data_IF_613402587870
#
_entry.id   IF_613402587870
#
_cell.length_a   1.000
_cell.length_b   1.000
_cell.length_c   1.000
_cell.angle_alpha   90.00
_cell.angle_beta   90.00
_cell.angle_gamma   90.00
#
_symmetry.space_group_name_H-M   'P 1'
#
loop_
_entity.id
_entity.type
_entity.pdbx_description
1 polymer ?
#
# COMPACT_ATOMS: atom_id res chain seq x y z
N UNK A 1 -60.41 5.39 -11.33
CA UNK A 1 -60.17 5.07 -10.24
C UNK A 1 -58.53 3.86 -10.49
N UNK A 2 -57.56 4.14 -9.96
CA UNK A 2 -56.65 5.06 -9.40
C UNK A 2 -54.96 4.53 -9.13
N UNK A 3 -54.25 4.83 -8.69
CA UNK A 3 -53.47 6.18 -9.24
C UNK A 3 -51.91 6.10 -8.86
N UNK A 4 -51.13 7.31 -8.87
CA UNK A 4 -49.66 7.48 -8.61
C UNK A 4 -49.08 8.03 -9.83
N UNK A 5 -49.45 8.59 -10.20
CA UNK A 5 -48.68 10.11 -10.64
C UNK A 5 -48.26 10.71 -9.70
N UNK A 6 -47.02 10.60 -8.70
CA UNK A 6 -47.05 11.64 -7.75
C UNK A 6 -46.78 13.07 -8.51
N UNK A 7 -46.82 13.90 -8.28
CA UNK A 7 -46.89 15.43 -8.79
C UNK A 7 -44.96 15.94 -7.53
N UNK A 8 -44.07 16.26 -8.63
CA UNK A 8 -42.85 16.37 -8.00
C UNK A 8 -43.09 17.91 -7.28
N UNK A 9 -44.02 18.18 -6.76
CA UNK A 9 -44.92 19.57 -5.93
C UNK A 9 -44.15 19.08 -4.32
N UNK A 10 -43.00 18.97 -3.95
CA UNK A 10 -42.45 19.01 -2.44
C UNK A 10 -40.82 19.00 -2.46
N UNK A 11 -40.09 18.68 -3.78
CA UNK A 11 -38.58 18.52 -3.57
C UNK A 11 -38.31 20.34 -3.83
N UNK A 12 -37.25 20.52 -2.77
CA UNK A 12 -36.50 22.15 -3.00
C UNK A 12 -36.12 22.49 -4.47
N UNK A 13 -36.28 23.44 -5.25
CA UNK A 13 -35.70 24.22 -5.96
C UNK A 13 -34.11 22.92 -6.53
N UNK A 14 -33.31 23.53 -5.65
CA UNK A 14 -31.94 22.64 -5.43
C UNK A 14 -31.84 21.06 -6.03
N UNK A 15 -32.24 20.43 -5.84
CA UNK A 15 -32.50 18.93 -5.54
C UNK A 15 -33.44 18.62 -6.95
N UNK A 16 -34.10 19.31 -7.63
CA UNK A 16 -34.50 19.21 -9.26
C UNK A 16 -33.34 19.71 -9.85
N UNK A 17 -32.43 20.73 -9.42
CA UNK A 17 -31.50 20.89 -10.55
C UNK A 17 -30.12 19.55 -10.26
N UNK A 18 -29.71 19.04 -9.26
CA UNK A 18 -28.99 17.82 -9.06
C UNK A 18 -29.45 16.82 -10.02
N UNK A 19 -30.96 16.61 -10.32
CA UNK A 19 -31.58 15.61 -10.51
C UNK A 19 -31.71 15.77 -12.16
N UNK A 20 -31.40 16.97 -12.42
CA UNK A 20 -31.70 17.34 -14.10
C UNK A 20 -30.03 17.65 -14.53
N UNK A 21 -28.80 18.06 -13.57
CA UNK A 21 -27.53 17.60 -14.44
C UNK A 21 -27.01 16.14 -14.65
N UNK A 22 -28.08 15.53 -13.88
CA UNK A 22 -27.09 14.51 -14.23
C UNK A 22 -27.86 13.03 -15.11
N UNK A 23 -28.43 13.95 -15.99
CA UNK A 23 -29.27 13.13 -17.58
C UNK A 23 -28.60 13.53 -18.56
N UNK A 24 -27.94 14.04 -18.70
CA UNK A 24 -26.99 14.72 -20.16
C UNK A 24 -25.50 14.57 -20.42
N UNK A 25 -24.42 13.27 -19.69
CA UNK A 25 -23.62 12.95 -20.24
C UNK A 25 -23.57 11.06 -20.29
N UNK A 26 -23.46 11.14 -21.60
CA UNK A 26 -23.40 9.03 -21.40
C UNK A 26 -22.28 8.93 -21.08
N UNK A 27 -21.98 8.88 -20.00
CA UNK A 27 -20.86 8.43 -19.34
C UNK A 27 -20.01 7.50 -19.90
N UNK A 28 -19.02 7.61 -21.24
CA UNK A 28 -18.06 6.54 -21.21
C UNK A 28 -17.60 5.48 -20.34
N UNK A 29 -17.78 4.11 -20.63
CA UNK A 29 -17.35 3.52 -19.50
C UNK A 29 -15.59 4.03 -19.28
N UNK A 30 -15.19 4.69 -17.93
CA UNK A 30 -13.77 4.95 -17.68
C UNK A 30 -13.35 3.54 -18.19
N UNK A 31 -11.95 3.73 -19.00
CA UNK A 31 -11.08 2.86 -19.03
C UNK A 31 -10.81 2.48 -17.96
N UNK A 32 -10.59 1.24 -17.43
CA UNK A 32 -9.85 0.41 -15.94
C UNK A 32 -8.69 1.56 -16.35
N UNK A 33 -8.31 1.98 -15.03
CA UNK A 33 -7.69 2.57 -14.52
C UNK A 33 -6.11 2.29 -14.81
N UNK A 34 -5.65 0.78 -14.61
CA UNK A 34 -4.19 0.55 -15.10
C UNK A 34 -4.26 0.84 -16.56
N UNK A 35 -5.31 0.21 -17.39
CA UNK A 35 -5.39 0.39 -19.23
C UNK A 35 -4.95 1.86 -19.38
N UNK A 36 -5.35 2.89 -19.05
CA UNK A 36 -5.26 4.16 -19.12
C UNK A 36 -3.71 4.79 -18.31
N UNK A 37 -3.48 4.02 -17.84
CA UNK A 37 -1.91 4.67 -17.12
C UNK A 37 -1.14 3.76 -18.24
N UNK A 38 -1.18 2.70 -18.57
CA UNK A 38 -0.38 1.65 -19.71
C UNK A 38 -0.26 2.60 -20.79
N UNK A 39 -1.76 2.92 -21.69
CA UNK A 39 -1.63 3.62 -22.68
C UNK A 39 -0.20 4.86 -22.63
N UNK A 40 -0.38 5.98 -21.73
CA UNK A 40 -0.24 6.83 -21.35
C UNK A 40 1.68 6.66 -21.48
N UNK A 41 1.94 5.78 -20.52
CA UNK A 41 3.02 5.43 -20.83
C UNK A 41 3.73 4.75 -21.94
N UNK A 42 3.23 4.03 -22.55
CA UNK A 42 3.57 3.65 -23.85
C UNK A 42 3.73 4.50 -24.72
N UNK A 43 2.47 5.42 -24.86
CA UNK A 43 2.40 6.45 -25.67
C UNK A 43 3.45 7.34 -25.52
N UNK A 44 4.30 7.50 -24.15
CA UNK A 44 5.62 8.44 -23.91
C UNK A 44 6.91 7.94 -24.30
N UNK A 45 6.74 7.11 -24.04
CA UNK A 45 7.93 5.59 -24.09
C UNK A 45 7.90 5.96 -25.96
N UNK A 46 7.50 5.84 -27.07
CA UNK A 46 6.61 5.78 -28.40
C UNK A 46 7.25 7.21 -28.79
N UNK A 47 6.94 8.25 -28.01
CA UNK A 47 7.19 9.77 -28.11
C UNK A 47 9.20 9.82 -27.97
N UNK A 48 9.46 9.44 -26.87
CA UNK A 48 10.90 9.72 -26.81
C UNK A 48 11.72 8.85 -27.76
N UNK A 49 11.08 7.73 -28.26
CA UNK A 49 11.86 6.65 -29.17
C UNK A 49 12.18 8.26 -30.47
N UNK A 50 10.75 8.43 -30.38
CA UNK A 50 10.86 9.42 -32.16
C UNK A 50 11.75 10.79 -31.64
N UNK A 51 12.07 11.27 -30.82
CA UNK A 51 13.19 12.23 -30.56
C UNK A 51 12.53 12.92 -29.45
N UNK A 52 11.46 12.79 -29.43
CA UNK A 52 10.90 13.70 -28.17
C UNK A 52 11.56 13.47 -26.79
N UNK A 53 12.17 14.70 -26.53
CA UNK A 53 12.92 15.25 -25.23
C UNK A 53 11.75 16.32 -24.27
N UNK A 54 11.63 15.23 -22.80
CA UNK A 54 11.43 16.19 -21.60
C UNK A 54 12.10 16.90 -21.46
N UNK A 55 11.89 18.70 -21.22
CA UNK A 55 12.52 19.39 -20.71
C UNK A 55 13.21 19.01 -19.53
N UNK A 56 14.32 19.45 -19.31
CA UNK A 56 15.44 18.88 -18.54
C UNK A 56 15.02 19.39 -17.06
N UNK A 57 14.83 18.72 -15.85
CA UNK A 57 13.98 19.25 -14.65
C UNK A 57 12.70 19.51 -14.49
N UNK A 58 11.75 18.90 -15.94
CA UNK A 58 10.38 18.71 -15.71
C UNK A 58 9.95 17.81 -14.50
N UNK A 59 10.65 16.78 -14.60
CA UNK A 59 9.75 15.57 -14.00
C UNK A 59 9.77 15.93 -12.32
N UNK A 60 11.01 16.01 -11.84
CA UNK A 60 11.02 16.80 -10.12
C UNK A 60 9.84 17.58 -9.76
N UNK A 61 9.51 18.61 -10.30
CA UNK A 61 8.74 19.24 -9.75
C UNK A 61 6.97 18.77 -9.82
N UNK A 62 6.67 18.22 -11.22
CA UNK A 62 5.56 17.23 -11.19
C UNK A 62 5.38 16.30 -10.45
N UNK A 63 6.05 15.52 -10.45
CA UNK A 63 6.47 14.55 -8.93
C UNK A 63 6.21 15.53 -7.48
N UNK A 64 6.48 15.97 -7.41
CA UNK A 64 6.08 17.26 -6.48
C UNK A 64 4.73 17.94 -6.07
N UNK A 65 4.26 18.19 -7.34
CA UNK A 65 2.97 18.45 -7.36
C UNK A 65 2.08 17.54 -7.26
N UNK A 66 2.41 16.29 -7.61
CA UNK A 66 1.56 15.08 -7.67
C UNK A 66 0.95 14.68 -6.71
N UNK A 67 2.43 14.77 -5.79
CA UNK A 67 2.01 14.37 -4.42
C UNK A 67 1.72 15.32 -3.13
N UNK A 68 1.91 16.72 -3.62
CA UNK A 68 1.00 17.61 -2.91
C UNK A 68 -0.63 17.39 -3.25
N UNK A 69 -0.78 17.37 -4.13
CA UNK A 69 -2.20 16.84 -4.86
C UNK A 69 -2.43 15.97 -4.55
N UNK A 70 -2.24 14.90 -3.85
CA UNK A 70 -2.43 13.31 -3.75
C UNK A 70 -2.70 13.69 -1.88
N UNK A 71 -2.01 14.52 -0.96
CA UNK A 71 -1.55 15.01 0.03
C UNK A 71 -3.36 15.71 0.97
N UNK A 72 -3.65 16.78 -0.62
CA UNK A 72 -4.60 17.79 -0.19
C UNK A 72 -5.89 16.95 -0.43
N UNK A 73 -6.02 15.79 -1.28
CA UNK A 73 -7.02 15.05 -1.36
C UNK A 73 -7.26 14.73 -0.21
N UNK A 74 -6.33 13.52 0.49
CA UNK A 74 -6.32 12.84 1.28
C UNK A 74 -6.56 13.65 2.67
N UNK A 75 -6.01 14.92 2.56
CA UNK A 75 -5.91 15.40 4.09
C UNK A 75 -7.52 16.26 3.86
N UNK A 76 -8.49 16.58 2.81
CA UNK A 76 -9.31 17.41 2.53
C UNK A 76 -10.53 16.56 3.37
N UNK A 77 -10.54 15.23 3.57
CA UNK A 77 -11.34 14.02 4.09
C UNK A 77 -11.07 13.92 5.26
N UNK A 78 -10.13 14.26 6.50
CA UNK A 78 -9.57 14.43 7.78
C UNK A 78 -10.34 15.00 8.60
N UNK A 79 -10.87 16.02 8.45
CA UNK A 79 -11.93 16.55 9.83
C UNK A 79 -12.98 15.90 9.88
N UNK A 80 -13.71 15.01 8.80
CA UNK A 80 -14.88 14.45 9.02
C UNK A 80 -14.44 12.92 9.73
N UNK A 81 -13.05 12.76 9.83
CA UNK A 81 -13.13 11.33 10.18
C UNK A 81 -11.79 11.47 11.48
N UNK A 82 -11.56 12.49 12.05
CA UNK A 82 -10.40 12.47 12.84
C UNK A 82 -10.46 11.69 13.90
N UNK A 83 -11.18 10.92 14.40
CA UNK A 83 -11.44 10.33 15.12
C UNK A 83 -10.97 9.04 14.93
N UNK A 84 -11.56 8.69 13.79
CA UNK A 84 -11.46 7.31 13.51
C UNK A 84 -9.37 6.97 13.15
N UNK A 85 -9.32 8.38 12.39
CA UNK A 85 -8.16 7.91 12.29
C UNK A 85 -7.00 8.05 12.94
N UNK A 86 -7.26 8.59 14.14
CA UNK A 86 -6.47 9.00 15.33
C UNK A 86 -6.55 7.41 15.74
N UNK A 87 -7.84 6.45 15.59
CA UNK A 87 -7.36 4.83 16.21
C UNK A 87 -6.71 4.64 14.96
N UNK A 88 -6.88 4.89 13.98
CA UNK A 88 -6.61 3.82 13.12
C UNK A 88 -5.00 4.18 12.58
N UNK A 89 -4.11 5.28 12.73
CA UNK A 89 -2.88 5.44 13.08
C UNK A 89 -2.12 5.24 14.35
N UNK A 90 -2.91 5.08 15.45
CA UNK A 90 -2.18 4.41 16.97
C UNK A 90 -2.20 2.74 16.30
N UNK A 91 -3.54 2.38 15.32
CA UNK A 91 -3.45 0.89 15.44
C UNK A 91 -2.49 0.60 14.43
N UNK A 92 -2.38 1.55 13.33
CA UNK A 92 -0.73 0.75 12.63
C UNK A 92 0.39 1.01 13.39
N UNK A 93 0.81 2.13 14.02
CA UNK A 93 1.66 2.45 14.84
C UNK A 93 2.28 0.64 15.18
N UNK A 94 1.47 0.49 16.25
CA UNK A 94 1.50 -0.79 16.74
C UNK A 94 1.59 -2.24 16.55
N UNK A 95 0.72 -2.37 15.29
CA UNK A 95 0.89 -3.33 14.43
C UNK A 95 2.31 -3.51 13.38
N UNK A 96 2.57 -1.55 13.31
CA UNK A 96 4.23 -2.18 12.18
C UNK A 96 5.30 -1.96 13.04
N UNK A 97 4.94 -2.05 14.50
CA UNK A 97 5.97 -2.35 15.96
C UNK A 97 6.03 -4.22 15.50
N UNK A 98 4.92 -4.51 15.98
CA UNK A 98 4.52 -5.71 16.29
C UNK A 98 5.37 -6.76 15.03
N UNK A 99 4.38 -6.25 14.23
CA UNK A 99 5.14 -6.98 12.56
C UNK A 99 6.30 -7.03 12.62
N UNK A 100 7.11 -6.07 12.54
CA UNK A 100 8.66 -5.52 12.43
C UNK A 100 9.56 -6.55 13.24
N UNK A 101 9.23 -6.40 15.04
CA UNK A 101 9.87 -7.47 15.52
C UNK A 101 9.39 -8.63 15.93
N UNK A 102 8.65 -9.22 15.62
CA UNK A 102 7.85 -10.30 15.21
C UNK A 102 8.72 -10.87 14.59
N UNK A 103 8.45 -10.53 13.07
CA UNK A 103 9.41 -10.63 11.91
C UNK A 103 10.84 -10.99 12.48
N UNK A 104 11.73 -9.93 12.53
CA UNK A 104 12.87 -10.16 13.01
C UNK A 104 13.26 -11.16 14.26
N UNK A 105 12.66 -10.86 15.42
CA UNK A 105 12.68 -12.38 16.31
C UNK A 105 12.63 -13.96 15.67
N UNK A 106 11.26 -13.90 14.77
CA UNK A 106 11.18 -15.43 14.27
C UNK A 106 12.15 -15.77 13.26
N UNK A 107 12.74 -14.74 12.62
CA UNK A 107 13.50 -15.29 11.89
C UNK A 107 14.83 -15.79 12.02
N UNK A 108 15.25 -14.66 13.22
CA UNK A 108 16.39 -14.95 14.03
C UNK A 108 16.62 -16.40 15.01
N UNK A 109 15.67 -16.61 15.61
CA UNK A 109 15.28 -17.64 16.44
C UNK A 109 15.43 -18.85 15.79
N UNK A 110 14.67 -19.10 14.41
CA UNK A 110 14.57 -19.91 13.28
C UNK A 110 16.24 -20.09 12.70
N UNK A 111 16.79 -19.37 12.48
CA UNK A 111 18.08 -18.95 11.83
C UNK A 111 18.77 -19.84 12.73
N UNK A 112 18.87 -19.51 14.27
CA UNK A 112 19.66 -20.30 15.49
C UNK A 112 19.49 -21.51 15.25
N UNK A 113 18.07 -21.87 15.63
CA UNK A 113 17.69 -23.24 15.70
C UNK A 113 18.40 -24.04 14.49
N UNK A 114 18.41 -23.57 12.79
CA UNK A 114 18.67 -24.24 11.73
C UNK A 114 19.95 -24.30 11.62
N UNK A 115 20.89 -23.29 12.38
CA UNK A 115 22.25 -22.84 12.22
C UNK A 115 22.70 -22.34 10.20
N UNK A 116 21.55 -22.14 9.37
CA UNK A 116 21.38 -22.07 7.81
C UNK A 116 22.12 -20.84 7.74
N UNK A 117 22.02 -19.59 8.70
CA UNK A 117 22.36 -17.95 8.46
C UNK A 117 22.82 -17.60 9.39
N UNK A 118 23.97 -16.54 10.15
CA UNK A 118 23.75 -15.83 11.40
C UNK A 118 22.22 -15.17 11.10
N UNK A 119 22.23 -15.39 13.31
CA UNK A 119 20.69 -14.16 13.62
C UNK A 119 20.65 -13.11 13.24
N UNK A 120 21.34 -12.13 13.20
CA UNK A 120 21.64 -11.00 12.36
C UNK A 120 21.01 -11.02 11.25
N UNK A 121 21.63 -11.39 10.39
CA UNK A 121 21.64 -11.87 9.10
C UNK A 121 19.72 -12.31 8.89
N UNK A 122 19.27 -12.85 9.67
CA UNK A 122 17.62 -13.26 9.60
C UNK A 122 17.30 -12.49 10.23
N UNK A 123 17.41 -11.45 10.78
CA UNK A 123 16.89 -10.82 11.41
C UNK A 123 16.75 -9.72 10.58
N UNK A 124 17.60 -9.14 9.80
CA UNK A 124 17.51 -8.39 9.08
C UNK A 124 16.10 -8.62 7.55
N UNK A 125 16.88 -10.13 7.68
CA UNK A 125 15.59 -10.54 6.25
C UNK A 125 14.06 -10.52 6.38
N UNK A 126 14.21 -10.74 8.12
CA UNK A 126 12.60 -10.62 8.93
C UNK A 126 12.36 -9.15 8.85
N UNK A 127 13.01 -8.49 9.72
CA UNK A 127 12.97 -6.50 9.55
C UNK A 127 12.49 -6.23 8.37
N UNK A 128 12.61 -6.63 7.04
CA UNK A 128 12.73 -5.58 5.60
C UNK A 128 10.75 -5.93 5.97
N UNK A 129 10.12 -7.02 6.49
CA UNK A 129 8.65 -6.68 5.96
C UNK A 129 7.88 -6.74 5.26
N UNK A 130 8.26 -7.42 4.42
CA UNK A 130 7.40 -7.41 3.00
C UNK A 130 8.41 -6.52 1.81
N UNK A 131 9.34 -6.00 2.29
CA UNK A 131 10.19 -5.17 1.34
C UNK A 131 11.29 -5.68 0.75
N UNK A 132 10.88 -6.78 -0.47
CA UNK A 132 12.28 -7.24 -0.78
C UNK A 132 13.06 -6.44 -2.15
N UNK A 133 12.89 -5.47 -2.48
CA UNK A 133 13.72 -4.47 -3.05
C UNK A 133 14.90 -3.92 -2.43
N UNK A 134 14.14 -3.66 -1.06
CA UNK A 134 15.55 -3.44 0.04
C UNK A 134 16.19 -4.88 0.73
N UNK A 135 15.52 -5.76 1.23
CA UNK A 135 15.91 -6.76 1.81
C UNK A 135 16.91 -7.60 1.01
N UNK A 136 16.82 -7.78 -0.45
CA UNK A 136 17.55 -8.85 -1.23
C UNK A 136 18.87 -8.21 -2.01
N UNK A 137 18.99 -7.07 -2.08
CA UNK A 137 20.24 -6.27 -2.01
C UNK A 137 21.70 -6.01 -1.05
N UNK A 138 20.23 -5.95 0.13
CA UNK A 138 21.07 -5.26 2.01
C UNK A 138 21.40 -6.45 2.34
N UNK A 139 21.66 -7.68 1.83
CA UNK A 139 21.80 -9.22 2.40
C UNK A 139 22.79 -9.87 1.55
N UNK A 140 22.55 -9.82 0.19
CA UNK A 140 23.34 -9.50 -1.12
C UNK A 140 24.96 -9.30 -0.65
N UNK A 141 24.83 -8.36 0.10
CA UNK A 141 26.30 -7.35 0.40
C UNK A 141 26.58 -8.23 1.64
N UNK A 142 26.25 -9.06 2.08
CA UNK A 142 26.54 -9.79 3.13
C UNK A 142 27.07 -11.13 3.02
N UNK A 143 26.56 -11.66 1.79
CA UNK A 143 26.75 -13.31 0.94
C UNK A 143 25.90 -13.07 0.00
N UNK A 144 25.65 -13.18 -1.47
CA UNK A 144 24.83 -13.46 -2.33
C UNK A 144 23.16 -14.52 -1.93
N UNK A 145 23.91 -15.51 -1.64
CA UNK A 145 22.48 -16.67 -0.61
C UNK A 145 21.78 -15.56 -0.16
N UNK A 146 22.10 -15.50 1.11
CA UNK A 146 21.04 -14.59 1.89
C UNK A 146 20.78 -13.53 0.93
N UNK A 147 20.78 -12.87 0.07
CA UNK A 147 20.06 -11.45 -0.60
C UNK A 147 19.36 -12.66 -1.59
N UNK A 148 19.30 -13.47 -2.29
CA UNK A 148 17.90 -14.55 -2.90
C UNK A 148 17.20 -14.85 -1.76
N UNK A 149 17.62 -15.62 -0.88
CA UNK A 149 16.94 -15.66 0.46
C UNK A 149 16.26 -14.45 1.03
N UNK A 150 16.73 -13.34 0.85
CA UNK A 150 15.75 -12.35 1.34
C UNK A 150 15.04 -11.94 0.29
N UNK A 151 15.19 -11.76 -0.52
CA UNK A 151 14.41 -11.50 -2.00
C UNK A 151 13.02 -11.98 -1.69
N UNK A 152 13.76 -13.70 -2.08
CA UNK A 152 12.33 -14.22 -2.28
C UNK A 152 11.28 -14.57 -1.32
N UNK A 153 11.86 -14.93 -0.08
CA UNK A 153 10.99 -14.96 1.15
C UNK A 153 10.46 -13.21 1.63
N UNK A 154 11.03 -12.08 1.09
CA UNK A 154 9.81 -11.36 1.36
C UNK A 154 9.18 -10.91 0.13
N UNK A 155 9.11 -11.76 -1.07
CA UNK A 155 8.47 -11.83 -2.44
C UNK A 155 7.19 -12.45 -1.80
N UNK A 156 7.80 -13.65 -1.17
CA UNK A 156 6.47 -14.64 -1.24
C UNK A 156 5.82 -14.38 0.31
N UNK A 157 5.90 -13.95 1.16
CA UNK A 157 5.42 -12.84 2.63
C UNK A 157 4.23 -12.10 1.22
N UNK A 158 4.66 -11.46 0.29
CA UNK A 158 4.03 -10.37 -0.30
C UNK A 158 2.77 -10.96 -0.98
N UNK A 159 2.88 -12.18 -1.58
CA UNK A 159 1.96 -12.87 -2.66
C UNK A 159 1.17 -13.82 -1.19
N UNK A 160 1.26 -14.38 -0.19
CA UNK A 160 0.44 -14.69 1.15
C UNK A 160 -0.31 -13.87 1.09
N UNK A 161 0.39 -12.36 1.41
CA UNK A 161 -0.97 -11.58 2.05
C UNK A 161 -1.88 -11.34 1.10
N UNK A 162 -1.34 -11.11 -0.47
CA UNK A 162 -2.71 -11.03 -1.40
C UNK A 162 -3.41 -12.24 -1.32
N UNK A 163 -3.29 -13.06 -1.13
CA UNK A 163 -3.78 -14.65 -1.29
C UNK A 163 -4.27 -14.68 0.05
N UNK A 164 -4.38 -14.78 1.08
CA UNK A 164 -4.84 -15.05 2.58
C UNK A 164 -5.59 -13.96 2.98
N UNK A 165 -5.16 -12.51 3.08
CA UNK A 165 -6.39 -11.48 3.55
C UNK A 165 -7.47 -11.64 3.64
N UNK A 166 -8.31 -12.02 2.42
CA UNK A 166 -9.54 -12.12 1.99
C UNK A 166 -10.34 -13.18 2.47
N UNK A 167 -9.53 -14.29 3.37
CA UNK A 167 -9.56 -15.36 3.92
C UNK A 167 -9.53 -14.81 5.33
N UNK A 168 -8.69 -14.39 5.70
CA UNK A 168 -8.57 -13.92 6.77
C UNK A 168 -9.55 -12.67 7.47
N UNK A 169 -9.67 -11.94 6.47
CA UNK A 169 -10.77 -11.03 7.07
C UNK A 169 -12.62 -11.41 6.95
N UNK A 170 -12.48 -12.95 6.58
CA UNK A 170 -13.71 -13.65 6.37
C UNK A 170 -14.01 -14.15 7.94
N UNK A 171 -12.67 -14.20 8.66
CA UNK A 171 -12.88 -15.11 9.96
C UNK A 171 -12.73 -14.30 10.96
N UNK A 172 -13.13 -12.34 10.74
CA UNK A 172 -12.81 -11.54 11.63
C UNK A 172 -11.14 -11.08 11.84
N UNK A 173 -10.31 -11.24 11.47
CA UNK A 173 -9.29 -11.53 11.58
C UNK A 173 -8.36 -10.09 10.48
N UNK A 174 -9.44 -8.92 10.40
CA UNK A 174 -9.21 -7.88 9.20
C UNK A 174 -8.18 -6.76 9.81
N UNK A 175 -7.84 -6.65 10.86
CA UNK A 175 -6.85 -5.64 11.28
C UNK A 175 -5.02 -6.55 11.60
N UNK A 176 -5.73 -7.84 12.36
CA UNK A 176 -4.70 -8.71 12.43
C UNK A 176 -4.26 -8.98 11.07
N UNK A 177 -4.48 -9.44 9.97
CA UNK A 177 -4.22 -10.23 8.67
C UNK A 177 -3.65 -9.23 8.20
N UNK A 178 -3.61 -7.83 8.39
CA UNK A 178 -2.31 -6.82 7.92
C UNK A 178 -1.15 -6.90 8.19
N UNK A 179 -0.85 -7.25 9.17
CA UNK A 179 0.66 -7.86 10.16
C UNK A 179 1.34 -8.57 9.05
N UNK A 180 0.39 -9.74 7.92
CA UNK A 180 1.10 -10.46 6.94
C UNK A 180 1.68 -10.10 5.91
N UNK A 181 1.34 -8.87 5.68
CA UNK A 181 1.85 -8.12 4.28
C UNK A 181 2.99 -7.19 4.52
N UNK A 182 3.58 -6.74 6.22
CA UNK A 182 4.40 -5.93 6.22
C UNK A 182 4.36 -4.33 5.16
N UNK A 183 5.53 -3.79 4.85
CA UNK A 183 5.72 -2.63 3.86
C UNK A 183 4.80 -2.67 2.80
N UNK A 184 4.05 -3.62 1.82
CA UNK A 184 3.27 -3.64 1.00
C UNK A 184 1.92 -3.16 1.24
N UNK A 185 1.59 -3.15 2.21
CA UNK A 185 -0.13 -2.60 2.84
C UNK A 185 -0.38 -1.55 2.57
N UNK A 186 0.63 -0.49 2.39
CA UNK A 186 0.28 0.96 1.93
C UNK A 186 0.33 0.73 0.14
N UNK A 187 1.05 -0.30 -0.97
CA UNK A 187 0.58 0.16 -2.10
C UNK A 187 0.01 -1.67 -2.74
N UNK A 188 1.22 -2.14 -2.54
CA UNK A 188 0.59 -2.97 -3.85
C UNK A 188 -1.02 -4.15 -2.64
N UNK A 189 -0.82 -4.45 -1.22
CA UNK A 189 -1.49 -4.95 -0.23
C UNK A 189 -2.98 -3.89 -0.44
N UNK A 190 -2.86 -2.79 -0.97
CA UNK A 190 -3.85 -1.70 0.03
C UNK A 190 -4.96 -1.85 -0.65
N UNK A 191 -5.16 -2.18 -2.03
CA UNK A 191 -6.51 -2.72 -2.81
C UNK A 191 -7.15 -3.54 -2.50
N UNK A 192 -6.59 -5.03 -1.73
CA UNK A 192 -6.79 -5.70 -1.40
C UNK A 192 -7.77 -5.73 -0.08
N UNK A 193 -7.26 -5.08 0.88
CA UNK A 193 -6.82 -4.67 2.35
C UNK A 193 -8.82 -3.60 2.27
N UNK A 194 -8.54 -2.80 1.05
CA UNK A 194 -9.55 -2.19 1.15
C UNK A 194 -10.77 -2.68 0.63
N UNK A 195 -11.12 -3.63 -0.19
CA UNK A 195 -12.02 -4.56 -0.53
C UNK A 195 -12.67 -5.29 0.52
N UNK A 196 -11.52 -6.39 0.98
CA UNK A 196 -12.19 -7.22 2.09
C UNK A 196 -12.03 -6.73 3.71
N UNK A 197 -11.29 -6.18 4.04
CA UNK A 197 -11.22 -5.19 5.07
C UNK A 197 -12.20 -4.15 5.45
N UNK A 198 -12.15 -3.49 4.47
CA UNK A 198 -13.27 -2.00 4.43
C UNK A 198 -12.16 -0.84 4.70
N UNK A 199 -12.75 0.44 4.85
CA UNK A 199 -12.14 1.86 4.61
C UNK A 199 -11.38 2.19 5.93
N UNK A 200 -11.59 1.31 6.89
CA UNK A 200 -10.94 1.75 8.37
C UNK A 200 -9.49 0.91 8.36
N UNK A 201 -9.91 -0.27 7.92
CA UNK A 201 -8.76 -0.96 7.68
C UNK A 201 -7.95 -0.54 6.65
N UNK A 202 -8.33 -0.08 5.60
CA UNK A 202 -6.94 0.55 4.78
C UNK A 202 -6.17 1.59 5.25
N UNK A 203 -6.62 2.83 5.86
CA UNK A 203 -6.22 3.35 6.60
C UNK A 203 -5.35 2.64 7.55
N UNK A 204 -5.85 1.87 8.60
CA UNK A 204 -4.86 0.71 9.22
C UNK A 204 -3.57 0.51 8.35
N UNK A 205 -3.83 0.02 7.14
CA UNK A 205 -2.82 -0.81 6.53
C UNK A 205 -1.77 0.59 5.41
N UNK A 206 -1.97 1.25 5.49
CA UNK A 206 -1.65 2.81 5.31
C UNK A 206 -0.88 3.06 5.94
N UNK A 207 -0.98 3.20 7.13
CA UNK A 207 0.11 3.61 8.35
C UNK A 207 0.50 2.56 8.60
N UNK A 208 0.31 1.86 8.59
CA UNK A 208 1.50 0.11 8.94
C UNK A 208 2.21 0.15 7.67
N UNK A 209 1.94 0.12 6.30
CA UNK A 209 3.23 0.11 5.63
C UNK A 209 4.28 1.54 5.39
N UNK A 210 3.38 2.46 5.90
CA UNK A 210 4.18 3.79 5.68
C UNK A 210 5.58 3.56 6.42
N UNK A 211 4.92 3.30 8.08
CA UNK A 211 5.60 3.61 9.57
C UNK A 211 6.71 2.13 8.98
N UNK A 212 6.75 1.09 8.23
CA UNK A 212 7.53 0.32 8.26
C UNK A 212 8.71 0.49 7.11
N UNK A 213 8.02 1.34 6.20
CA UNK A 213 8.71 1.92 5.31
C UNK A 213 9.82 3.03 5.51
N UNK A 214 9.48 3.88 6.54
CA UNK A 214 10.19 5.03 7.00
C UNK A 214 11.25 3.98 7.60
N UNK A 215 11.34 3.48 8.68
CA UNK A 215 11.75 2.10 9.43
C UNK A 215 13.15 1.66 9.01
N UNK A 216 12.55 0.72 7.81
CA UNK A 216 13.50 -0.51 7.72
C UNK A 216 14.88 -0.25 6.94
N UNK A 217 15.02 1.64 6.04
CA UNK A 217 15.90 1.63 5.51
C UNK A 217 17.08 1.99 6.52
N UNK A 218 16.86 2.17 8.21
CA UNK A 218 17.58 2.36 8.95
C UNK A 218 17.99 0.75 9.64
N UNK A 219 16.96 0.07 9.96
CA UNK A 219 16.90 -1.21 11.13
C UNK A 219 17.32 -2.23 10.04
N UNK A 220 17.28 -2.33 8.72
CA UNK A 220 17.80 -3.40 7.76
C UNK A 220 19.27 -3.55 7.78
N UNK A 221 20.25 -2.41 7.66
CA UNK A 221 21.37 -2.82 7.63
C UNK A 221 22.13 -2.81 8.56
N UNK A 222 22.03 -2.51 9.54
CA UNK A 222 22.14 -2.12 11.17
C UNK A 222 21.81 -3.90 11.34
N UNK A 223 21.04 -4.79 11.53
CA UNK A 223 20.65 -5.92 11.90
C UNK A 223 21.54 -6.48 11.07
N UNK A 224 21.43 -6.43 9.52
CA UNK A 224 22.68 -7.53 8.82
C UNK A 224 24.30 -6.73 8.76
N UNK A 225 24.59 -6.12 9.70
CA UNK A 225 25.67 -5.52 10.14
C UNK A 225 26.07 -6.17 11.54
N UNK A 226 25.38 -6.73 12.05
CA UNK A 226 25.47 -7.01 13.35
C UNK A 226 25.43 -8.52 13.33
N UNK A 227 25.24 -9.40 11.90
CA UNK A 227 25.18 -10.47 11.93
C UNK A 227 26.54 -11.06 11.02
N UNK A 228 27.73 -10.16 10.66
CA UNK A 228 28.79 -10.40 10.32
C UNK A 228 29.38 -11.43 11.44
#
# INVERSE_FOLDING_TARGET
MGPWGTPLEGVPARQRLHAQGAAGVAERPPLPQPAATLLVLLAGVAAGYAGLRAPEGLVEPLLAALILAAGVAVGGQLPAQEARLAQAASRGLLLAASTMAASASASAALAAFTGTMPPGAAAALGAAAGWYSLAGPALAAVDPVYGLVAFLANLAREAMHLAFYPALARRGLRVEGIAVGGATTMDTGLPVVALHGGPYEAAVALVHGVVITLVAPAVVPLLAAAGR
#
